data_IF_532594231460
#
_entry.id   IF_532594231460
#
_cell.length_a   1.000
_cell.length_b   1.000
_cell.length_c   1.000
_cell.angle_alpha   90.00
_cell.angle_beta   90.00
_cell.angle_gamma   90.00
#
_symmetry.space_group_name_H-M   'P 1'
#
loop_
_entity.id
_entity.type
_entity.pdbx_description
1 polymer ?
#
# COMPACT_ATOMS: atom_id res chain seq x y z
N UNK A 1 -10.39 12.54 10.96
CA UNK A 1 -11.80 12.30 11.68
C UNK A 1 -11.69 12.04 12.84
N UNK A 2 -11.12 11.35 14.05
CA UNK A 2 -11.30 11.04 14.99
C UNK A 2 -10.24 12.06 15.99
N UNK A 3 -9.40 12.57 15.96
CA UNK A 3 -9.15 13.83 16.30
C UNK A 3 -10.26 14.88 16.22
N UNK A 4 -11.18 14.84 15.60
CA UNK A 4 -12.19 16.02 15.30
C UNK A 4 -13.21 15.69 16.08
N UNK A 5 -13.36 14.23 16.94
CA UNK A 5 -14.57 13.60 17.29
C UNK A 5 -15.10 14.21 18.73
N UNK A 6 -15.68 15.41 18.71
CA UNK A 6 -16.22 15.72 20.03
C UNK A 6 -17.28 14.96 20.95
N UNK A 7 -18.10 13.61 19.85
CA UNK A 7 -19.12 13.22 20.59
C UNK A 7 -18.99 11.52 20.50
N UNK A 8 -17.97 11.26 20.63
CA UNK A 8 -17.48 9.57 20.16
C UNK A 8 -18.51 9.47 19.39
N UNK A 9 -18.71 9.80 17.97
CA UNK A 9 -19.50 9.13 16.75
C UNK A 9 -18.35 8.64 16.27
N UNK A 10 -16.82 8.50 16.30
CA UNK A 10 -16.06 8.19 14.90
C UNK A 10 -15.47 6.75 15.87
N UNK A 11 -15.36 5.86 14.96
CA UNK A 11 -14.50 4.71 15.03
C UNK A 11 -13.46 4.40 14.20
N UNK A 12 -12.10 4.85 14.85
CA UNK A 12 -10.94 4.79 13.84
C UNK A 12 -10.61 3.06 13.87
N UNK A 13 -10.25 2.94 12.83
CA UNK A 13 -9.37 1.48 12.58
C UNK A 13 -8.50 1.70 11.87
N UNK A 14 -7.07 0.48 12.39
CA UNK A 14 -6.30 1.08 11.48
C UNK A 14 -5.26 -0.60 11.85
N UNK A 15 -4.45 -0.60 11.09
CA UNK A 15 -3.53 -1.95 10.80
C UNK A 15 -1.93 -1.73 11.35
N UNK A 16 -1.33 -2.72 11.70
CA UNK A 16 0.33 -2.57 11.84
C UNK A 16 0.48 -2.94 11.28
N UNK A 17 0.26 -3.72 9.55
CA UNK A 17 0.48 -4.23 8.87
C UNK A 17 1.79 -3.08 7.35
N UNK A 18 1.27 -1.86 7.87
CA UNK A 18 2.18 -1.06 6.62
C UNK A 18 3.09 -0.70 7.65
N UNK A 19 3.31 -0.52 8.86
CA UNK A 19 3.87 0.36 9.62
C UNK A 19 4.69 -0.56 10.80
N UNK A 20 4.61 -1.74 11.05
CA UNK A 20 5.04 -2.69 11.58
C UNK A 20 5.43 -4.17 10.92
N UNK A 21 4.28 -4.77 10.12
CA UNK A 21 5.14 -6.16 9.61
C UNK A 21 3.68 -6.64 9.62
N UNK A 22 2.93 -6.92 7.79
CA UNK A 22 2.09 -7.47 7.78
C UNK A 22 2.16 -8.96 7.73
N UNK A 23 2.89 -9.74 8.14
CA UNK A 23 2.92 -10.94 8.53
C UNK A 23 2.13 -11.51 9.72
N UNK A 24 2.27 -10.45 10.91
CA UNK A 24 1.44 -10.67 12.09
C UNK A 24 0.23 -10.36 12.55
N UNK A 25 -0.33 -9.80 10.88
CA UNK A 25 -2.00 -9.82 10.67
C UNK A 25 -2.34 -9.49 12.54
N UNK A 26 -2.39 -8.02 12.81
CA UNK A 26 -2.48 -6.99 13.58
C UNK A 26 -3.18 -5.86 13.24
N UNK A 27 -4.12 -5.37 13.78
CA UNK A 27 -4.72 -4.33 13.81
C UNK A 27 -5.45 -3.74 15.01
N UNK A 28 -6.23 -2.88 15.04
CA UNK A 28 -7.34 -2.25 16.35
C UNK A 28 -7.97 -1.30 16.14
N UNK A 29 -9.28 -1.14 17.06
CA UNK A 29 -10.07 -0.24 16.72
C UNK A 29 -10.17 0.70 17.95
N UNK A 30 -10.31 2.06 17.92
CA UNK A 30 -10.62 2.73 18.84
C UNK A 30 -11.82 3.57 18.81
N UNK A 31 -12.44 4.04 19.71
CA UNK A 31 -13.64 4.19 19.78
C UNK A 31 -14.59 4.30 21.01
N UNK A 32 -15.96 4.73 21.15
CA UNK A 32 -16.68 4.63 22.35
C UNK A 32 -16.74 3.46 22.50
N UNK A 33 -16.47 3.43 24.35
CA UNK A 33 -16.86 1.83 24.89
C UNK A 33 -17.88 0.89 24.74
N UNK A 34 -19.19 1.80 24.93
CA UNK A 34 -19.99 0.82 24.51
C UNK A 34 -20.12 0.15 23.04
N UNK A 35 -19.91 1.09 22.03
CA UNK A 35 -19.68 0.17 20.61
C UNK A 35 -18.48 -0.81 20.73
N UNK A 36 -17.39 -0.37 21.21
CA UNK A 36 -15.94 -1.30 21.75
C UNK A 36 -16.24 -3.06 22.35
N UNK A 37 -17.38 -2.64 23.64
CA UNK A 37 -18.03 -3.44 24.31
C UNK A 37 -18.91 -4.73 22.90
N UNK A 38 -19.71 -3.89 22.20
CA UNK A 38 -19.74 -4.79 21.25
C UNK A 38 -19.51 -5.79 20.22
N UNK A 39 -18.43 -4.81 19.53
CA UNK A 39 -17.32 -5.08 18.68
C UNK A 39 -16.62 -6.58 19.64
N UNK A 40 -16.41 -6.43 20.89
CA UNK A 40 -15.57 -7.60 21.65
C UNK A 40 -16.77 -8.59 21.60
N UNK A 41 -17.59 -8.77 21.95
CA UNK A 41 -18.92 -9.59 21.96
C UNK A 41 -19.01 -10.46 20.48
N UNK A 42 -19.01 -9.53 19.86
CA UNK A 42 -19.26 -10.03 17.93
C UNK A 42 -17.98 -10.82 17.43
N UNK A 43 -16.79 -10.32 18.01
CA UNK A 43 -15.23 -10.62 17.94
C UNK A 43 -15.38 -12.39 18.20
N UNK A 44 -15.73 -12.42 19.75
CA UNK A 44 -15.69 -13.89 20.35
C UNK A 44 -16.66 -14.91 19.90
N UNK A 45 -17.86 -14.32 19.13
CA UNK A 45 -17.91 -15.61 17.75
C UNK A 45 -17.46 -15.58 16.66
N UNK A 46 -16.61 -14.84 16.15
CA UNK A 46 -16.43 -14.51 14.63
C UNK A 46 -14.60 -15.25 15.00
N UNK A 47 -13.80 -15.05 15.26
CA UNK A 47 -12.82 -15.39 15.72
C UNK A 47 -12.14 -15.79 16.60
N UNK A 48 -12.86 -15.72 17.79
CA UNK A 48 -12.39 -15.82 19.39
C UNK A 48 -11.55 -14.87 19.93
N UNK A 49 -9.75 -14.99 19.16
CA UNK A 49 -9.22 -13.66 19.43
C UNK A 49 -8.00 -13.91 18.27
N UNK A 50 -7.88 -12.68 18.13
CA UNK A 50 -6.71 -12.42 17.24
C UNK A 50 -5.53 -13.17 18.01
N UNK A 51 -4.11 -13.99 17.38
CA UNK A 51 -3.41 -14.60 18.00
C UNK A 51 -2.65 -13.42 18.40
N UNK A 52 -2.28 -14.33 20.39
CA UNK A 52 -1.86 -13.04 21.30
C UNK A 52 -0.43 -13.02 21.41
N UNK A 53 0.54 -14.36 20.73
CA UNK A 53 1.75 -14.67 20.56
C UNK A 53 2.27 -12.67 20.07
N UNK A 54 1.70 -12.40 18.65
CA UNK A 54 1.83 -11.16 17.93
C UNK A 54 1.34 -9.79 18.62
N UNK A 55 0.29 -10.12 19.17
CA UNK A 55 0.11 -8.80 20.30
C UNK A 55 0.85 -8.77 21.23
N UNK A 56 1.21 -9.66 22.11
CA UNK A 56 2.46 -9.63 23.12
C UNK A 56 3.75 -8.78 22.42
N UNK A 57 3.95 -9.37 21.30
CA UNK A 57 5.28 -9.18 20.68
C UNK A 57 5.28 -7.86 20.13
N UNK A 58 4.10 -7.22 19.29
CA UNK A 58 3.83 -5.98 19.08
C UNK A 58 3.75 -5.10 20.42
N UNK A 59 3.43 -5.04 21.14
CA UNK A 59 3.39 -4.58 22.71
C UNK A 59 4.67 -3.88 22.66
N UNK A 60 5.42 -5.06 23.13
CA UNK A 60 7.09 -4.84 23.66
C UNK A 60 8.01 -4.42 22.74
N UNK A 61 7.93 -4.66 21.14
CA UNK A 61 8.40 -3.85 20.30
C UNK A 61 7.70 -2.51 20.84
N UNK A 62 7.47 -1.92 20.96
CA UNK A 62 6.11 -0.14 20.96
C UNK A 62 6.93 0.17 22.33
N UNK A 63 7.10 -0.92 22.99
CA UNK A 63 7.82 0.17 24.37
C UNK A 63 9.01 -0.28 24.71
N UNK A 64 9.34 -0.92 23.74
CA UNK A 64 11.14 -1.28 23.81
C UNK A 64 11.76 -0.24 23.18
N UNK A 65 11.37 0.08 21.83
CA UNK A 65 12.24 0.55 20.70
C UNK A 65 11.57 1.54 20.32
N UNK A 66 9.98 2.38 20.91
CA UNK A 66 9.41 3.02 20.00
C UNK A 66 8.89 3.31 18.87
N UNK A 67 7.62 2.97 18.47
CA UNK A 67 6.42 3.36 17.23
C UNK A 67 7.34 4.44 15.99
N UNK A 68 7.26 5.59 16.73
CA UNK A 68 7.79 7.10 16.28
C UNK A 68 9.08 6.94 15.68
N UNK A 69 10.06 6.18 16.42
CA UNK A 69 11.11 6.03 15.79
C UNK A 69 11.22 5.07 14.52
N UNK A 70 10.87 4.09 14.84
CA UNK A 70 10.98 3.06 13.46
C UNK A 70 9.87 3.67 12.89
N UNK A 71 8.88 4.05 12.73
CA UNK A 71 8.34 4.96 11.89
C UNK A 71 8.94 6.21 11.09
N UNK A 72 9.93 6.89 11.63
CA UNK A 72 10.65 7.35 11.17
C UNK A 72 11.73 6.90 9.91
N UNK A 73 12.27 5.93 10.58
CA UNK A 73 13.47 5.21 9.74
C UNK A 73 13.03 4.85 8.36
N UNK A 74 11.71 4.06 8.71
CA UNK A 74 10.96 3.36 7.08
C UNK A 74 10.45 4.55 6.69
N UNK A 75 10.29 6.25 6.37
CA UNK A 75 9.48 7.04 6.38
C UNK A 75 11.23 7.40 4.97
N UNK A 76 12.50 7.61 5.74
CA UNK A 76 13.54 7.66 4.89
C UNK A 76 13.73 6.53 3.96
N UNK A 77 13.17 5.13 4.63
CA UNK A 77 13.64 4.58 3.32
C UNK A 77 12.80 4.31 2.40
N UNK A 78 12.09 4.61 2.93
CA UNK A 78 10.26 4.18 1.38
C UNK A 78 10.36 5.76 0.59
N UNK A 79 10.89 7.28 1.64
CA UNK A 79 11.49 8.25 0.66
C UNK A 79 12.13 7.90 -0.20
N UNK A 80 13.33 7.54 -0.16
CA UNK A 80 14.27 7.08 -1.04
C UNK A 80 14.21 5.91 -1.93
N UNK A 81 13.26 5.33 -1.82
CA UNK A 81 12.70 3.96 -2.78
C UNK A 81 11.47 4.71 -4.13
N UNK A 82 10.68 5.29 -3.40
CA UNK A 82 9.50 6.54 -4.04
C UNK A 82 10.57 7.38 -5.44
N UNK A 83 11.45 8.24 -4.71
CA UNK A 83 12.35 9.08 -5.46
C UNK A 83 12.63 8.56 -6.46
N UNK A 84 13.94 6.44 -6.05
CA UNK A 84 14.41 6.22 -7.72
C UNK A 84 13.15 5.87 -8.57
N UNK A 85 12.01 5.21 -7.75
CA UNK A 85 11.11 4.64 -8.90
C UNK A 85 10.51 5.81 -9.82
N UNK A 86 9.68 6.97 -9.25
CA UNK A 86 9.71 8.00 -10.11
C UNK A 86 10.54 8.63 -10.93
N UNK A 87 11.92 8.73 -10.75
CA UNK A 87 12.88 9.00 -11.58
C UNK A 87 13.37 8.36 -12.23
N UNK A 88 13.13 6.50 -12.11
CA UNK A 88 13.55 6.06 -13.42
C UNK A 88 12.73 5.97 -14.57
N UNK A 89 10.86 6.04 -13.91
CA UNK A 89 9.70 5.86 -14.86
C UNK A 89 9.55 7.00 -15.45
N UNK A 90 9.95 8.13 -14.75
CA UNK A 90 9.41 9.54 -15.61
C UNK A 90 11.17 9.50 -16.82
N UNK A 91 12.31 8.90 -16.68
CA UNK A 91 13.45 9.11 -18.02
C UNK A 91 12.79 8.04 -18.77
N UNK A 92 12.10 7.00 -18.30
CA UNK A 92 12.33 6.07 -19.01
C UNK A 92 11.04 6.55 -20.21
N UNK A 93 9.61 6.96 -19.26
CA UNK A 93 8.97 6.93 -20.51
C UNK A 93 8.49 8.15 -20.88
N UNK A 94 9.01 9.16 -20.70
CA UNK A 94 9.11 10.38 -21.00
C UNK A 94 8.01 11.42 -21.66
N UNK A 95 7.19 10.84 -20.38
CA UNK A 95 5.64 11.92 -20.31
C UNK A 95 4.29 10.96 -20.61
N UNK A 96 5.22 9.83 -21.80
CA UNK A 96 3.61 8.69 -22.10
C UNK A 96 3.13 8.22 -21.22
N UNK A 97 3.73 8.09 -19.75
CA UNK A 97 2.45 7.63 -18.85
C UNK A 97 2.62 8.39 -17.76
N UNK A 98 1.27 9.34 -17.14
CA UNK A 98 1.26 9.84 -15.99
C UNK A 98 1.82 9.08 -15.31
N UNK A 99 2.49 9.58 -14.00
CA UNK A 99 2.93 9.11 -12.84
C UNK A 99 2.68 9.71 -11.57
N UNK A 100 2.11 9.50 -10.67
CA UNK A 100 1.24 9.88 -9.45
C UNK A 100 3.00 10.28 -8.85
N UNK A 101 3.25 11.74 -8.00
CA UNK A 101 4.38 11.51 -6.80
C UNK A 101 3.81 11.64 -5.26
N UNK A 102 3.72 10.75 -5.07
CA UNK A 102 3.74 10.36 -3.56
C UNK A 102 4.08 10.71 -2.71
N UNK A 103 3.29 11.80 -1.93
CA UNK A 103 3.85 12.80 -0.72
C UNK A 103 4.21 11.41 0.98
N UNK A 104 3.42 9.94 0.58
CA UNK A 104 3.61 8.97 1.24
C UNK A 104 2.85 7.59 0.71
N UNK A 105 2.73 6.69 2.00
CA UNK A 105 1.90 5.39 1.66
C UNK A 105 3.61 4.48 0.78
N UNK A 106 3.29 3.43 0.00
CA UNK A 106 3.44 2.57 -0.19
C UNK A 106 3.15 2.66 -1.98
N UNK A 107 2.63 3.20 -2.79
CA UNK A 107 2.46 3.13 -4.07
C UNK A 107 2.61 4.55 -5.14
N UNK A 108 2.59 3.85 -6.20
CA UNK A 108 2.54 4.91 -7.51
C UNK A 108 1.09 4.25 -8.51
N UNK A 109 0.73 5.40 -8.85
CA UNK A 109 -0.49 5.34 -9.84
C UNK A 109 -0.52 5.56 -11.00
N UNK A 110 0.09 4.63 -12.14
CA UNK A 110 0.53 5.18 -13.81
C UNK A 110 -1.50 5.30 -14.87
N UNK A 111 -0.95 6.49 -15.45
CA UNK A 111 -2.04 6.04 -16.43
C UNK A 111 -1.24 5.89 -17.65
N UNK A 112 -1.93 5.79 -18.70
CA UNK A 112 -1.02 5.36 -19.86
C UNK A 112 -1.84 5.86 -20.91
N UNK A 113 -1.16 7.12 -21.74
CA UNK A 113 -1.78 8.13 -22.39
C UNK A 113 -2.21 7.82 -23.88
N UNK A 114 -1.99 6.12 -24.44
CA UNK A 114 -2.01 5.55 -25.74
C UNK A 114 -3.55 5.20 -25.81
N UNK A 115 -4.05 5.31 -24.52
CA UNK A 115 -5.74 4.35 -24.50
C UNK A 115 -5.99 3.02 -24.15
N UNK A 116 -4.55 2.17 -24.20
CA UNK A 116 -4.48 0.64 -23.92
C UNK A 116 -4.94 0.15 -22.58
N UNK A 117 -6.05 -0.55 -22.91
CA UNK A 117 -6.52 -1.16 -21.66
C UNK A 117 -5.73 -2.02 -20.52
N UNK A 118 -5.62 -1.33 -19.23
CA UNK A 118 -4.85 -2.01 -17.91
C UNK A 118 -5.13 -3.41 -18.25
N UNK A 119 -6.49 -4.39 -18.00
CA UNK A 119 -6.18 -5.97 -17.79
C UNK A 119 -5.24 -6.24 -19.09
N UNK A 120 -5.11 -5.69 -20.52
CA UNK A 120 -4.08 -5.90 -21.63
C UNK A 120 -2.46 -5.38 -21.08
N UNK A 121 -2.65 -4.43 -20.70
CA UNK A 121 -1.47 -4.09 -20.44
C UNK A 121 -0.36 -4.77 -19.57
N UNK A 122 -1.38 -5.28 -18.15
CA UNK A 122 -0.95 -6.16 -16.91
C UNK A 122 -0.56 -7.55 -17.70
N UNK A 123 -1.41 -7.92 -18.83
CA UNK A 123 -1.07 -9.36 -19.64
C UNK A 123 0.44 -9.19 -19.83
N UNK A 124 0.51 -8.12 -20.66
CA UNK A 124 2.16 -7.94 -21.19
C UNK A 124 3.07 -7.86 -20.45
N UNK A 125 3.21 -7.28 -18.93
CA UNK A 125 3.63 -6.67 -18.03
C UNK A 125 4.46 -8.27 -17.25
N UNK A 126 3.24 -8.89 -17.11
CA UNK A 126 3.68 -10.33 -16.56
C UNK A 126 4.55 -11.40 -17.53
N UNK A 127 3.96 -10.77 -18.96
CA UNK A 127 5.17 -11.77 -20.22
C UNK A 127 6.73 -11.37 -19.55
N UNK A 128 6.82 -10.06 -19.46
CA UNK A 128 7.74 -9.35 -19.07
C UNK A 128 8.34 -9.59 -17.86
N UNK A 129 7.85 -10.18 -16.87
CA UNK A 129 8.10 -10.80 -15.44
C UNK A 129 8.47 -9.82 -14.59
N UNK A 130 7.68 -8.69 -14.66
CA UNK A 130 7.34 -7.54 -13.85
C UNK A 130 5.53 -7.37 -13.94
N UNK A 131 5.53 -7.43 -12.45
CA UNK A 131 4.12 -7.21 -11.66
C UNK A 131 3.58 -5.86 -11.31
N UNK A 132 2.22 -5.20 -11.91
CA UNK A 132 1.76 -4.40 -11.12
C UNK A 132 0.08 -4.69 -11.29
N UNK A 133 -0.18 -4.13 -10.29
CA UNK A 133 -1.76 -4.03 -10.18
C UNK A 133 -2.79 -3.35 -11.20
N UNK A 134 -3.90 -3.92 -11.53
CA UNK A 134 -4.34 -3.60 -12.32
C UNK A 134 -5.66 -2.76 -12.11
N UNK A 135 -5.85 -1.14 -13.05
CA UNK A 135 -6.36 0.05 -12.19
C UNK A 135 -7.84 -0.20 -12.48
N UNK A 136 -8.24 -1.41 -13.27
CA UNK A 136 -9.35 -1.98 -12.83
C UNK A 136 -10.04 -2.00 -11.66
N UNK A 137 -9.44 -2.95 -10.85
CA UNK A 137 -9.77 -3.44 -9.93
C UNK A 137 -10.20 -1.95 -8.86
N UNK A 138 -10.18 -0.88 -9.12
CA UNK A 138 -10.08 0.04 -7.98
C UNK A 138 -10.92 0.68 -8.14
N UNK A 139 -11.65 0.52 -9.90
CA UNK A 139 -13.03 1.29 -10.27
C UNK A 139 -14.61 1.07 -9.66
N UNK A 140 -15.43 1.92 -8.92
CA UNK A 140 -16.37 2.00 -8.13
C UNK A 140 -17.08 1.15 -9.75
N UNK A 141 -17.20 1.49 -11.04
CA UNK A 141 -17.74 1.17 -12.35
C UNK A 141 -17.33 0.02 -13.12
N UNK A 142 -17.60 -0.69 -13.96
CA UNK A 142 -16.93 -1.79 -15.11
C UNK A 142 -16.77 -0.84 -16.29
N UNK A 143 -15.90 -0.80 -16.49
CA UNK A 143 -15.23 0.60 -17.89
C UNK A 143 -14.02 -0.03 -18.16
N UNK A 144 -13.36 0.47 -19.35
CA UNK A 144 -12.38 0.83 -19.74
C UNK A 144 -11.33 1.54 -18.46
N UNK A 145 -10.42 1.04 -18.15
CA UNK A 145 -9.43 1.55 -18.07
C UNK A 145 -7.86 1.73 -18.12
N UNK A 146 -7.24 2.74 -18.19
CA UNK A 146 -5.90 2.45 -18.85
C UNK A 146 -4.74 3.05 -17.79
N UNK A 147 -5.17 2.62 -16.19
CA UNK A 147 -4.27 3.28 -15.02
C UNK A 147 -3.43 1.47 -14.57
N UNK A 148 -2.63 1.76 -13.88
CA UNK A 148 -2.18 1.01 -13.08
C UNK A 148 -1.57 1.02 -11.90
N UNK A 149 -1.21 0.12 -10.81
CA UNK A 149 -0.52 0.39 -9.71
C UNK A 149 0.76 0.10 -9.73
N UNK A 150 1.79 0.58 -9.30
CA UNK A 150 2.99 -0.25 -8.77
C UNK A 150 3.32 0.36 -7.06
N UNK A 151 4.09 -1.00 -6.46
CA UNK A 151 4.96 -0.65 -5.80
C UNK A 151 6.20 -0.63 -5.84
N UNK A 152 6.73 0.60 -4.67
CA UNK A 152 8.20 0.47 -4.31
C UNK A 152 8.74 0.40 -3.04
N UNK A 153 7.67 -0.28 -1.97
CA UNK A 153 8.52 -0.95 -0.73
C UNK A 153 9.07 -1.84 -0.72
N UNK A 154 8.51 -2.97 -1.32
CA UNK A 154 9.10 -4.55 -1.62
C UNK A 154 10.29 -4.97 -1.92
N UNK A 155 10.54 -3.85 -3.57
CA UNK A 155 11.73 -4.60 -4.24
C UNK A 155 13.36 -3.91 -3.52
N UNK A 156 14.17 -4.01 -4.16
CA UNK A 156 15.72 -3.48 -3.86
C UNK A 156 15.54 -2.41 -5.16
N UNK A 157 16.85 -1.98 -4.65
CA UNK A 157 16.71 -0.20 -5.95
C UNK A 157 17.35 -1.19 -7.14
N UNK A 158 17.90 -2.01 -7.04
CA UNK A 158 18.31 -2.68 -8.67
C UNK A 158 16.76 -3.53 -9.31
N UNK A 159 16.03 -3.78 -8.62
CA UNK A 159 14.79 -4.66 -8.85
C UNK A 159 13.75 -3.36 -9.00
N UNK A 160 14.05 -1.96 -9.03
CA UNK A 160 13.39 -1.09 -9.06
C UNK A 160 13.57 -1.22 -10.64
N UNK A 161 14.82 -0.64 -10.87
CA UNK A 161 15.59 -0.47 -11.95
C UNK A 161 14.88 -1.22 -13.13
N UNK A 162 15.96 -2.27 -13.02
CA UNK A 162 15.49 -3.49 -13.72
C UNK A 162 13.72 -3.86 -14.32
N UNK A 163 12.52 -3.51 -13.13
CA UNK A 163 11.13 -3.32 -12.95
C UNK A 163 11.06 -2.70 -14.10
N UNK A 164 11.39 -1.40 -14.15
CA UNK A 164 10.98 -0.27 -15.07
C UNK A 164 11.29 -0.48 -16.21
N UNK A 165 12.84 -0.83 -16.74
CA UNK A 165 12.89 -1.24 -17.96
C UNK A 165 12.30 -2.51 -18.64
N UNK A 166 11.87 -4.02 -17.74
CA UNK A 166 10.51 -4.59 -18.25
C UNK A 166 9.52 -4.04 -18.72
N UNK A 167 9.09 -2.68 -17.72
CA UNK A 167 7.45 -2.49 -18.02
C UNK A 167 7.84 -1.66 -19.23
N UNK A 168 8.56 -0.71 -19.91
CA UNK A 168 8.76 -0.18 -20.58
C UNK A 168 9.06 -1.41 -22.04
N UNK A 169 9.69 -2.62 -21.61
CA UNK A 169 9.11 -3.36 -23.20
C UNK A 169 7.90 -3.66 -23.18
N UNK A 170 6.90 -3.81 -22.06
CA UNK A 170 6.05 -4.37 -21.90
C UNK A 170 4.91 -3.15 -22.65
N UNK A 171 5.15 -2.10 -22.51
CA UNK A 171 4.76 -0.85 -23.05
C UNK A 171 4.45 -0.61 -24.79
N UNK A 172 5.76 -1.20 -25.10
CA UNK A 172 6.57 -0.80 -26.35
C UNK A 172 5.53 -2.09 -26.99
N UNK A 173 5.35 -3.34 -26.87
CA UNK A 173 4.21 -4.37 -27.44
C UNK A 173 2.92 -4.00 -27.58
#
# INVERSE_FOLDING_TARGET
>A
LKSLDTEDRVLYCSSFSKILSAGMRLGYICGNKEIIQKIVVVKQVNDVHTNIFFQILASKFIDRYGLDDHIAEIRKLYRRKASLMVSELENTFAGEIDFTHPEGGLFLWGTMKNGEDSSEFFKKAIAEKVAVVDGKTFMPNPGSCCSFRLNYSTPSDEQIVEGVKRLYRAYRK
#
